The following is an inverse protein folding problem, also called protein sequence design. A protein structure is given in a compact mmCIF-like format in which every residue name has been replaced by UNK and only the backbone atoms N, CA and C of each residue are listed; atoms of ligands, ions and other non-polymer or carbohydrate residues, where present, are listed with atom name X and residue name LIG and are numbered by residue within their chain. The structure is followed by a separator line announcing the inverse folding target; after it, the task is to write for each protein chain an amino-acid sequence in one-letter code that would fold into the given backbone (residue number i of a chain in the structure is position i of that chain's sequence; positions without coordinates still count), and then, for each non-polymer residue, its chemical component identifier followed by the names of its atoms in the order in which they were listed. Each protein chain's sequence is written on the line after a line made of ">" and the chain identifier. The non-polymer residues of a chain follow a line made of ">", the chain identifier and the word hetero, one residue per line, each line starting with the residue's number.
data_IF_420199673645
#
_entry.id   IF_420199673645
#
_cell.length_a   1.000
_cell.length_b   1.000
_cell.length_c   1.000
_cell.angle_alpha   90.00
_cell.angle_beta   90.00
_cell.angle_gamma   90.00
#
_symmetry.space_group_name_H-M   'P 1'
#
loop_
_entity.id
_entity.type
_entity.pdbx_description
1 polymer ?
#
# COMPACT_ATOMS: atom_id res chain seq x y z
N UNK A 1 71.58 27.04 8.28
CA UNK A 1 72.88 26.75 7.56
C UNK A 1 72.90 24.90 7.51
N UNK A 2 73.86 24.35 6.97
CA UNK A 2 74.10 22.78 6.69
C UNK A 2 73.00 22.38 6.69
N UNK A 3 72.76 20.85 5.34
CA UNK A 3 73.33 20.08 4.95
C UNK A 3 73.60 18.94 5.40
N UNK A 4 73.07 17.92 4.68
CA UNK A 4 73.47 16.55 4.51
C UNK A 4 72.47 15.72 4.97
N UNK A 5 72.39 14.73 4.00
CA UNK A 5 73.10 13.67 3.36
C UNK A 5 73.49 12.81 4.08
N UNK A 6 73.89 11.18 3.48
CA UNK A 6 72.89 10.78 2.41
C UNK A 6 72.94 8.79 2.51
N UNK A 7 72.33 8.24 1.57
CA UNK A 7 72.77 7.02 1.15
C UNK A 7 72.68 5.96 1.77
N UNK A 8 72.20 4.47 1.26
CA UNK A 8 72.48 3.41 0.91
C UNK A 8 71.71 3.02 -0.43
N UNK A 9 72.60 2.20 -1.33
CA UNK A 9 71.62 1.48 -2.23
C UNK A 9 72.13 -0.60 -1.86
N UNK A 10 70.91 -1.28 -2.24
CA UNK A 10 71.15 -2.81 -2.18
C UNK A 10 70.48 -2.99 -3.23
N UNK A 11 70.92 -4.67 -3.67
CA UNK A 11 70.37 -4.59 -4.88
C UNK A 11 69.54 -6.36 -5.14
N UNK A 12 69.05 -6.72 -5.74
CA UNK A 12 68.50 -7.87 -6.18
C UNK A 12 67.93 -8.84 -5.70
N UNK A 13 66.54 -9.73 -6.36
CA UNK A 13 66.31 -10.93 -7.05
C UNK A 13 65.52 -11.98 -6.10
N UNK A 14 64.02 -12.07 -6.17
CA UNK A 14 63.66 -13.79 -5.71
C UNK A 14 63.29 -13.95 -4.95
N UNK A 15 61.73 -14.69 -4.53
CA UNK A 15 60.69 -14.90 -5.77
C UNK A 15 59.60 -16.22 -4.60
N UNK A 16 58.42 -16.26 -4.95
CA UNK A 16 57.49 -16.65 -4.39
C UNK A 16 57.28 -16.96 -2.49
N UNK A 17 55.61 -17.63 -2.76
CA UNK A 17 54.91 -17.51 -1.09
C UNK A 17 54.60 -16.42 -0.95
N UNK A 18 53.30 -16.43 -1.68
CA UNK A 18 52.15 -17.43 -1.90
C UNK A 18 51.07 -17.31 -0.79
N UNK A 19 50.81 -16.70 -0.40
CA UNK A 19 50.05 -17.09 0.46
C UNK A 19 48.98 -15.60 0.98
N UNK A 20 48.45 -15.10 -0.16
CA UNK A 20 47.23 -14.42 -0.06
C UNK A 20 46.26 -15.16 1.01
N UNK A 21 45.84 -13.81 2.24
CA UNK A 21 44.96 -14.43 2.84
C UNK A 21 43.58 -14.10 1.65
N UNK A 22 43.14 -15.05 1.35
CA UNK A 22 41.70 -15.31 0.59
C UNK A 22 40.69 -14.45 1.54
N UNK A 23 40.04 -13.13 1.83
CA UNK A 23 38.98 -12.73 2.16
C UNK A 23 37.94 -13.65 2.09
N UNK A 24 37.69 -14.11 2.72
CA UNK A 24 36.44 -15.42 2.85
C UNK A 24 35.45 -14.71 2.85
N UNK A 25 34.26 -14.54 2.11
CA UNK A 25 33.12 -13.99 2.52
C UNK A 25 32.43 -14.86 3.71
N UNK A 26 32.68 -14.69 4.91
CA UNK A 26 32.07 -15.21 6.09
C UNK A 26 30.49 -15.20 6.09
N UNK A 27 30.01 -16.90 5.43
CA UNK A 27 28.85 -17.01 5.65
C UNK A 27 28.04 -16.40 6.85
N UNK A 28 27.37 -15.37 7.32
CA UNK A 28 26.60 -15.03 8.23
C UNK A 28 25.38 -15.69 8.44
N UNK A 29 25.31 -16.71 9.43
CA UNK A 29 23.60 -17.20 9.45
C UNK A 29 22.18 -16.18 10.12
N UNK A 30 23.05 -14.92 10.33
CA UNK A 30 21.76 -13.85 10.12
C UNK A 30 22.49 -12.62 9.75
N UNK A 31 21.71 -11.82 8.92
CA UNK A 31 21.72 -11.17 8.00
C UNK A 31 21.56 -9.70 8.52
N UNK A 32 21.85 -8.65 7.87
CA UNK A 32 22.53 -7.12 8.67
C UNK A 32 22.29 -6.24 7.66
N UNK A 33 20.87 -5.63 7.30
CA UNK A 33 20.93 -4.70 6.42
C UNK A 33 19.80 -5.04 5.26
N UNK A 34 18.45 -4.29 4.70
CA UNK A 34 17.84 -4.44 3.92
C UNK A 34 18.30 -4.11 2.61
N UNK A 35 18.10 -4.11 1.38
CA UNK A 35 18.21 -3.45 0.32
C UNK A 35 17.43 -4.04 -0.99
N UNK A 36 17.03 -3.08 -2.04
CA UNK A 36 15.58 -3.28 -2.58
C UNK A 36 15.99 -3.66 -3.71
N UNK A 37 14.67 -5.27 -4.17
CA UNK A 37 14.75 -6.02 -4.74
C UNK A 37 14.92 -5.96 -6.28
N UNK A 38 14.36 -4.63 -6.57
CA UNK A 38 14.20 -4.73 -7.85
C UNK A 38 14.60 -4.48 -8.87
N UNK A 39 16.63 -4.10 -8.71
CA UNK A 39 17.33 -3.87 -9.60
C UNK A 39 18.39 -4.49 -10.42
N UNK A 40 19.56 -5.96 -9.61
CA UNK A 40 20.30 -6.43 -10.06
C UNK A 40 20.18 -7.90 -9.37
N UNK A 41 20.26 -8.67 -10.48
CA UNK A 41 20.64 -10.26 -10.04
C UNK A 41 22.17 -10.27 -9.51
N UNK A 42 22.38 -9.64 -8.06
CA UNK A 42 23.83 -10.03 -7.44
C UNK A 42 24.50 -8.60 -7.27
N UNK A 43 24.10 -7.68 -7.02
CA UNK A 43 25.12 -6.42 -6.71
C UNK A 43 25.50 -6.61 -5.41
N UNK A 44 27.10 -5.58 -5.25
CA UNK A 44 27.91 -5.54 -4.41
C UNK A 44 27.72 -3.32 -4.35
N UNK A 45 27.34 -3.19 -3.40
CA UNK A 45 27.47 -1.88 -2.71
C UNK A 45 28.49 -1.74 -2.10
N UNK A 46 28.93 -0.49 -2.29
CA UNK A 46 29.88 0.68 -1.65
C UNK A 46 29.70 1.34 -0.57
N UNK A 47 29.38 1.82 0.40
CA UNK A 47 29.38 3.03 1.30
C UNK A 47 29.79 4.46 0.72
N UNK A 48 31.04 4.06 -0.80
CA UNK A 48 31.86 5.21 -1.04
C UNK A 48 31.06 5.93 -2.20
N UNK A 49 31.01 6.93 -2.34
CA UNK A 49 30.40 8.13 -3.06
C UNK A 49 31.04 7.89 -4.51
N UNK A 50 30.11 7.35 -5.86
CA UNK A 50 30.73 6.80 -6.79
C UNK A 50 30.96 5.30 -7.67
N UNK A 51 31.29 4.40 -6.23
CA UNK A 51 31.61 3.23 -6.52
C UNK A 51 30.91 2.02 -6.75
N UNK A 52 29.83 1.93 -7.57
CA UNK A 52 29.15 0.83 -7.88
C UNK A 52 29.68 -0.59 -8.27
N UNK A 53 29.03 -1.81 -8.23
CA UNK A 53 29.96 -3.30 -8.54
C UNK A 53 28.50 -4.07 -8.95
N UNK A 54 28.20 -4.39 -9.77
CA UNK A 54 27.49 -5.17 -10.64
C UNK A 54 27.48 -6.70 -11.04
N UNK A 55 27.39 -7.88 -10.45
CA UNK A 55 27.50 -9.58 -10.81
C UNK A 55 26.59 -9.70 -11.90
N UNK A 56 26.98 -10.92 -12.61
CA UNK A 56 25.73 -11.63 -13.04
C UNK A 56 25.72 -12.73 -12.86
N UNK A 57 24.31 -12.90 -13.07
CA UNK A 57 23.68 -14.42 -12.73
C UNK A 57 24.73 -15.64 -12.84
N UNK A 58 25.11 -16.49 -12.14
CA UNK A 58 25.57 -17.76 -12.84
C UNK A 58 24.79 -18.75 -14.04
N UNK A 59 25.24 -18.71 -14.81
CA UNK A 59 25.34 -19.48 -15.99
C UNK A 59 25.54 -19.08 -17.33
N UNK A 60 26.26 -17.77 -17.10
CA UNK A 60 27.01 -16.94 -18.21
C UNK A 60 28.63 -17.53 -18.24
N UNK A 61 29.07 -18.13 -18.83
CA UNK A 61 30.58 -19.19 -18.77
C UNK A 61 31.51 -18.04 -18.79
N UNK A 62 32.26 -17.42 -18.14
CA UNK A 62 33.07 -16.86 -18.31
C UNK A 62 33.49 -15.79 -17.06
N UNK A 63 31.79 -15.44 -16.26
CA UNK A 63 32.01 -14.69 -15.99
C UNK A 63 32.42 -15.03 -14.27
N UNK A 64 33.20 -14.05 -13.12
CA UNK A 64 34.01 -14.59 -11.86
C UNK A 64 32.42 -14.44 -10.86
N UNK A 65 32.44 -15.79 -10.53
CA UNK A 65 31.63 -15.80 -8.88
C UNK A 65 31.69 -14.78 -7.52
N UNK A 66 30.92 -14.42 -7.60
CA UNK A 66 30.92 -13.04 -6.12
C UNK A 66 32.53 -13.63 -5.07
N UNK A 67 32.42 -14.48 -4.89
CA UNK A 67 32.79 -15.26 -3.62
C UNK A 67 34.86 -15.40 -4.08
N UNK A 68 35.07 -14.75 -5.82
CA UNK A 68 36.18 -15.03 -5.74
C UNK A 68 36.94 -13.38 -6.57
N UNK A 69 36.53 -11.88 -6.75
CA UNK A 69 36.69 -11.04 -7.15
C UNK A 69 37.43 -10.28 -5.96
N UNK A 70 38.59 -9.90 -6.23
CA UNK A 70 39.91 -9.58 -5.36
C UNK A 70 39.57 -7.86 -5.60
N UNK A 71 38.94 -7.41 -4.42
CA UNK A 71 38.58 -5.69 -4.48
C UNK A 71 40.35 -5.05 -4.53
N UNK A 72 40.36 -4.26 -5.16
CA UNK A 72 41.45 -2.79 -5.20
C UNK A 72 42.06 -2.64 -4.03
N UNK A 73 43.06 -2.88 -3.20
CA UNK A 73 44.06 -2.06 -2.42
C UNK A 73 44.36 -0.71 -2.42
N UNK A 74 43.46 -0.27 -1.82
CA UNK A 74 43.95 0.95 -0.86
C UNK A 74 44.78 0.53 0.32
N UNK A 75 45.24 1.92 0.64
CA UNK A 75 46.10 2.03 2.02
C UNK A 75 45.47 2.10 3.30
N UNK A 76 44.49 1.13 3.43
CA UNK A 76 43.89 1.71 4.60
C UNK A 76 43.00 0.47 5.21
N UNK A 77 42.97 -0.33 3.67
CA UNK A 77 42.53 -2.08 3.99
C UNK A 77 41.20 -2.60 4.26
N UNK A 78 40.37 -1.55 4.48
CA UNK A 78 38.68 -2.28 4.43
C UNK A 78 37.45 -1.23 3.72
N UNK A 79 36.67 -2.57 3.18
CA UNK A 79 35.89 -2.08 2.37
C UNK A 79 34.63 -2.67 3.19
N UNK A 80 33.40 -1.56 4.05
CA UNK A 80 32.54 -1.54 4.20
C UNK A 80 31.32 -1.55 2.96
N UNK A 81 30.57 -2.74 3.05
CA UNK A 81 29.79 -3.49 1.74
C UNK A 81 28.64 -4.10 2.22
N UNK A 82 27.98 -4.29 1.58
CA UNK A 82 26.49 -5.12 1.54
C UNK A 82 26.17 -6.06 0.17
N UNK A 83 25.67 -7.16 -0.13
CA UNK A 83 25.18 -7.57 -1.13
C UNK A 83 23.43 -8.25 -0.70
N UNK A 84 22.89 -7.56 -1.87
CA UNK A 84 21.41 -7.96 -2.09
C UNK A 84 20.78 -9.23 -3.17
N UNK A 85 20.40 -10.28 -2.39
CA UNK A 85 20.15 -11.39 -3.05
C UNK A 85 18.02 -11.20 -3.31
N UNK A 86 17.54 -11.35 -4.03
CA UNK A 86 16.50 -11.21 -4.12
C UNK A 86 16.51 -13.13 -4.44
N UNK A 87 16.14 -13.89 -3.59
CA UNK A 87 15.49 -14.81 -4.42
C UNK A 87 14.14 -15.03 -4.89
N UNK A 88 13.81 -14.90 -5.93
CA UNK A 88 13.16 -15.16 -7.01
C UNK A 88 12.36 -16.18 -6.50
N UNK A 89 10.93 -15.52 -5.82
CA UNK A 89 10.61 -17.11 -4.72
C UNK A 89 10.20 -17.99 -5.51
N UNK A 90 11.19 -18.97 -5.21
CA UNK A 90 10.84 -20.56 -5.94
C UNK A 90 9.21 -21.26 -5.18
N UNK A 91 8.84 -21.35 -6.39
CA UNK A 91 7.25 -21.57 -6.01
C UNK A 91 6.97 -22.54 -5.34
N UNK A 92 7.32 -22.64 -3.72
CA UNK A 92 7.19 -23.87 -2.75
C UNK A 92 5.92 -23.88 -2.66
N UNK A 93 5.36 -24.67 -3.37
CA UNK A 93 3.57 -24.56 -3.15
C UNK A 93 3.32 -24.94 -1.79
N UNK A 94 3.15 -24.02 -0.64
CA UNK A 94 2.62 -24.76 0.85
C UNK A 94 1.54 -25.30 0.43
N UNK A 95 1.11 -26.65 0.28
CA UNK A 95 -0.18 -26.77 -0.07
C UNK A 95 -1.16 -26.90 1.24
N UNK A 96 -1.12 -25.27 1.78
CA UNK A 96 -2.78 -24.87 2.41
C UNK A 96 -4.00 -25.54 1.49
N UNK A 97 -4.70 -25.98 1.83
CA UNK A 97 -5.98 -26.89 0.95
C UNK A 97 -6.53 -25.89 0.63
N UNK A 98 -6.78 -24.81 -0.30
CA UNK A 98 -7.00 -23.68 -0.81
C UNK A 98 -8.30 -23.89 -1.38
N UNK A 99 -9.55 -23.42 -0.68
CA UNK A 99 -11.16 -23.76 -1.24
C UNK A 99 -10.92 -23.64 -2.67
N UNK A 100 -11.26 -24.22 -3.46
CA UNK A 100 -11.55 -24.04 -4.73
C UNK A 100 -11.82 -22.82 -5.42
N UNK A 101 -11.37 -22.12 -6.01
CA UNK A 101 -12.06 -20.59 -6.00
C UNK A 101 -12.91 -20.85 -7.46
N UNK A 102 -14.49 -20.46 -7.24
CA UNK A 102 -15.15 -20.97 -8.18
C UNK A 102 -15.13 -19.93 -9.48
N UNK A 103 -14.61 -19.02 -9.16
CA UNK A 103 -15.00 -17.80 -10.05
C UNK A 103 -13.71 -16.57 -9.87
N UNK A 104 -12.88 -16.44 -10.75
CA UNK A 104 -11.91 -15.55 -11.16
C UNK A 104 -12.19 -14.27 -11.98
N UNK A 105 -13.01 -13.29 -11.82
CA UNK A 105 -13.25 -12.21 -12.90
C UNK A 105 -12.49 -11.09 -12.73
N UNK A 106 -12.00 -10.32 -11.76
CA UNK A 106 -10.91 -9.64 -11.42
C UNK A 106 -9.55 -9.98 -11.40
N UNK A 107 -8.76 -9.86 -12.57
CA UNK A 107 -6.99 -9.59 -12.66
C UNK A 107 -7.10 -8.40 -12.30
N UNK A 108 -5.88 -8.11 -11.35
CA UNK A 108 -5.02 -6.93 -11.00
C UNK A 108 -3.76 -7.37 -11.54
N UNK A 109 -3.26 -6.02 -12.66
CA UNK A 109 -2.12 -6.06 -13.23
C UNK A 109 -1.09 -4.62 -12.60
N UNK A 110 -0.07 -4.99 -12.38
CA UNK A 110 1.34 -3.80 -12.18
C UNK A 110 1.50 -3.42 -13.49
N UNK A 111 1.47 -2.49 -13.61
CA UNK A 111 2.50 -1.89 -14.86
C UNK A 111 3.15 -0.35 -13.99
N UNK A 112 3.98 -0.42 -13.19
CA UNK A 112 5.04 0.13 -12.77
C UNK A 112 5.91 -1.13 -13.12
N UNK A 113 7.16 -0.15 -13.58
CA UNK A 113 8.35 -0.50 -14.42
C UNK A 113 9.02 -1.59 -13.52
N UNK A 114 9.46 -0.74 -12.49
CA UNK A 114 10.44 -1.27 -11.36
C UNK A 114 9.80 -1.70 -9.72
N UNK A 115 8.76 -0.58 -9.56
CA UNK A 115 8.21 -0.73 -7.93
C UNK A 115 7.30 -2.02 -7.95
N UNK A 116 7.47 -3.06 -7.06
CA UNK A 116 6.21 -3.84 -6.35
C UNK A 116 4.74 -2.90 -6.06
N UNK A 117 3.27 -3.25 -5.86
CA UNK A 117 2.63 -3.26 -5.95
C UNK A 117 1.98 -3.76 -4.42
N UNK A 118 1.19 -3.64 -3.38
CA UNK A 118 0.73 -4.17 -2.84
C UNK A 118 -1.23 -4.08 -2.86
N UNK A 119 -1.85 -5.24 -3.32
CA UNK A 119 -3.33 -4.76 -3.10
C UNK A 119 -4.05 -5.26 -1.93
N UNK A 120 -4.82 -4.50 -1.16
CA UNK A 120 -5.25 -4.70 -0.19
C UNK A 120 -7.37 -4.33 -0.58
N UNK A 121 -7.42 -5.40 0.08
CA UNK A 121 -9.40 -5.27 -0.26
C UNK A 121 -10.52 -5.62 0.77
N UNK A 122 -11.34 -5.51 0.98
CA UNK A 122 -12.42 -5.60 1.98
C UNK A 122 -13.87 -6.27 1.15
N UNK A 123 -14.95 -6.69 1.82
CA UNK A 123 -16.14 -6.87 1.55
C UNK A 123 -17.14 -6.26 2.03
N UNK A 124 -18.34 -6.30 1.51
CA UNK A 124 -19.28 -6.26 2.48
C UNK A 124 -19.42 -6.23 4.46
N UNK A 125 -19.78 -5.46 4.77
CA UNK A 125 -19.60 -5.45 6.21
C UNK A 125 -18.37 -5.25 6.68
N UNK A 126 -17.19 -4.88 6.39
CA UNK A 126 -15.81 -4.85 6.90
C UNK A 126 -15.14 -6.38 6.91
N UNK A 127 -15.39 -7.47 5.93
CA UNK A 127 -14.62 -8.27 6.43
C UNK A 127 -13.66 -8.91 4.92
N UNK A 128 -12.87 -9.70 5.43
CA UNK A 128 -11.69 -9.34 3.93
C UNK A 128 -12.47 -10.50 2.87
N UNK A 129 -11.92 -10.82 1.84
CA UNK A 129 -12.59 -11.51 0.57
C UNK A 129 -12.05 -12.78 0.46
N UNK A 130 -12.44 -13.45 -0.38
CA UNK A 130 -11.89 -15.11 0.25
C UNK A 130 -10.53 -15.07 -0.91
N UNK A 131 -9.48 -14.15 -1.30
CA UNK A 131 -8.42 -13.87 -1.83
C UNK A 131 -7.51 -13.73 -0.32
N UNK A 132 -6.18 -13.91 -0.45
CA UNK A 132 -4.96 -13.68 0.02
C UNK A 132 -5.20 -11.68 0.56
N UNK A 133 -5.37 -11.36 1.61
CA UNK A 133 -5.00 -9.61 2.00
C UNK A 133 -3.89 -9.34 1.74
N UNK A 134 -3.46 -8.37 1.40
CA UNK A 134 -1.98 -8.00 0.98
C UNK A 134 -1.15 -8.69 0.25
N UNK A 135 -2.06 -8.79 -1.08
CA UNK A 135 -1.19 -9.26 -2.37
C UNK A 135 -0.26 -8.85 -3.18
N UNK A 136 0.71 -9.75 -2.66
CA UNK A 136 2.00 -8.73 -3.33
C UNK A 136 1.50 -8.90 -5.37
N UNK A 137 2.20 -7.63 -5.84
CA UNK A 137 1.97 -8.56 -7.64
C UNK A 137 3.72 -7.37 -7.58
N UNK A 138 4.41 -7.99 -8.44
CA UNK A 138 5.50 -7.64 -8.64
C UNK A 138 5.81 -6.39 -10.19
N UNK A 139 6.78 -6.07 -10.71
CA UNK A 139 6.61 -5.36 -12.16
C UNK A 139 6.09 -6.28 -13.55
N UNK A 140 5.13 -5.94 -14.12
CA UNK A 140 4.42 -6.35 -14.94
C UNK A 140 4.02 -7.87 -15.01
N UNK A 141 3.73 -7.83 -13.43
CA UNK A 141 3.06 -9.47 -13.34
C UNK A 141 1.34 -8.97 -12.61
N UNK A 142 0.76 -10.11 -12.29
CA UNK A 142 -0.97 -9.82 -12.06
C UNK A 142 -1.52 -11.05 -10.71
N UNK A 143 -2.52 -10.65 -10.53
CA UNK A 143 -2.85 -11.56 -9.80
C UNK A 143 -4.80 -11.46 -10.30
N UNK A 144 -4.80 -12.51 -9.96
CA UNK A 144 -6.33 -12.74 -10.24
C UNK A 144 -7.49 -13.28 -9.13
N UNK A 145 -8.02 -12.04 -8.42
CA UNK A 145 -8.76 -12.43 -7.78
C UNK A 145 -10.00 -13.26 -7.70
N UNK A 146 -10.42 -13.95 -6.45
CA UNK A 146 -11.43 -15.08 -6.21
C UNK A 146 -12.98 -13.92 -5.98
N UNK A 147 -13.79 -14.03 -6.64
CA UNK A 147 -15.15 -13.12 -6.70
C UNK A 147 -16.05 -14.50 -7.31
N UNK A 148 -16.22 -15.11 -6.04
CA UNK A 148 -17.78 -15.94 -6.34
C UNK A 148 -18.68 -15.41 -6.26
N UNK A 149 -19.95 -15.88 -7.06
CA UNK A 149 -21.08 -15.40 -7.08
C UNK A 149 -21.83 -14.77 -5.80
N UNK A 150 -22.45 -13.82 -5.51
CA UNK A 150 -23.07 -13.00 -4.86
C UNK A 150 -21.99 -12.45 -4.07
N UNK A 151 -20.37 -12.02 -4.22
CA UNK A 151 -19.79 -11.11 -3.67
C UNK A 151 -20.21 -9.63 -3.50
N UNK A 152 -20.30 -9.37 -2.60
CA UNK A 152 -21.01 -7.90 -2.71
C UNK A 152 -20.23 -6.86 -1.97
N UNK A 153 -20.56 -5.96 -2.15
CA UNK A 153 -19.59 -4.53 -1.75
C UNK A 153 -18.36 -4.69 -1.16
N UNK A 154 -17.64 -4.96 -1.84
CA UNK A 154 -15.86 -5.23 -2.27
C UNK A 154 -15.54 -4.12 -2.66
N UNK A 155 -14.24 -3.80 -2.20
CA UNK A 155 -13.44 -2.92 -2.73
C UNK A 155 -12.26 -3.26 -2.72
N UNK A 156 -11.03 -2.67 -3.66
CA UNK A 156 -9.81 -3.07 -4.25
C UNK A 156 -8.94 -1.80 -4.58
N UNK A 157 -7.71 -1.94 -3.45
CA UNK A 157 -7.31 -0.33 -3.76
C UNK A 157 -5.41 -0.82 -3.95
N UNK A 158 -5.21 -0.12 -4.36
CA UNK A 158 -3.16 -0.44 -4.55
C UNK A 158 -2.48 0.77 -3.56
N UNK A 159 -1.36 -0.33 -2.72
CA UNK A 159 -0.34 0.26 -1.97
C UNK A 159 0.65 -0.07 -2.54
N UNK A 160 1.69 0.95 -2.32
CA UNK A 160 3.38 1.05 -2.76
C UNK A 160 4.17 1.44 -1.42
N UNK A 161 5.36 0.99 -1.81
CA UNK A 161 6.71 1.47 -0.91
C UNK A 161 5.96 0.84 0.29
N UNK A 162 5.48 0.03 0.66
CA UNK A 162 5.43 -0.98 2.03
C UNK A 162 6.18 -1.68 2.40
N UNK A 163 6.68 -2.33 3.59
CA UNK A 163 7.45 -3.12 3.79
C UNK A 163 7.25 -4.79 3.15
N UNK A 164 7.97 -5.70 3.60
CA UNK A 164 8.03 -6.69 3.04
C UNK A 164 6.47 -7.84 3.46
N UNK A 165 5.58 -7.12 4.18
CA UNK A 165 4.40 -7.70 4.95
C UNK A 165 3.30 -6.79 4.24
N UNK A 166 3.60 -5.94 2.97
CA UNK A 166 2.58 -5.19 2.80
C UNK A 166 1.86 -3.85 3.44
N UNK A 167 2.76 -3.53 4.40
CA UNK A 167 2.17 -2.97 5.78
C UNK A 167 3.25 -1.67 5.73
N UNK A 168 2.46 -0.42 6.38
CA UNK A 168 3.43 0.65 6.77
C UNK A 168 3.67 1.51 5.41
N UNK A 169 3.06 1.47 4.51
CA UNK A 169 3.17 2.07 2.88
C UNK A 169 3.00 3.53 3.18
N UNK A 170 3.68 4.07 1.96
CA UNK A 170 3.38 5.72 1.50
C UNK A 170 2.19 5.83 1.52
N UNK A 171 1.83 5.04 -0.02
CA UNK A 171 0.62 5.16 -0.29
C UNK A 171 -0.47 4.08 -0.27
N UNK A 172 -1.58 4.09 0.07
CA UNK A 172 -2.63 3.24 -0.24
C UNK A 172 -2.46 2.40 1.51
N UNK A 173 -1.86 3.06 2.39
CA UNK A 173 -2.15 2.23 3.72
C UNK A 173 -3.32 3.02 4.40
N UNK A 174 -4.67 2.87 3.97
CA UNK A 174 -5.85 3.43 4.63
C UNK A 174 -6.55 2.63 6.25
N UNK A 175 -5.76 1.51 5.43
CA UNK A 175 -6.34 0.79 6.79
C UNK A 175 -7.71 -0.27 6.17
N UNK A 176 -8.26 -0.91 6.82
CA UNK A 176 -9.00 -2.23 6.47
C UNK A 176 -9.33 -3.14 7.33
N UNK A 177 -10.22 -4.09 7.20
CA UNK A 177 -9.67 -5.55 7.59
C UNK A 177 -8.50 -6.01 7.47
N UNK A 178 -7.62 -6.56 8.63
CA UNK A 178 -6.46 -7.31 8.53
C UNK A 178 -4.83 -6.58 8.35
N UNK A 179 -5.55 -4.91 7.71
CA UNK A 179 -4.24 -3.89 7.80
C UNK A 179 -3.66 -3.35 9.12
N UNK A 180 -2.38 -3.38 8.93
CA UNK A 180 -1.43 -3.27 10.06
C UNK A 180 -1.58 -1.90 10.87
N UNK A 181 -2.03 -1.16 9.91
CA UNK A 181 -2.49 0.49 11.07
C UNK A 181 -3.46 0.37 11.93
N UNK A 182 -4.15 -0.30 11.66
CA UNK A 182 -5.65 -0.56 12.21
C UNK A 182 -5.80 -1.24 13.90
N UNK A 183 -4.57 -1.60 13.66
CA UNK A 183 -4.42 -2.47 15.04
C UNK A 183 -5.29 -1.95 16.26
N UNK A 184 -6.22 -2.42 16.99
CA UNK A 184 -7.09 -2.17 18.21
C UNK A 184 -7.89 -1.49 17.52
N UNK A 185 -8.10 -0.93 16.53
CA UNK A 185 -9.56 -0.17 15.60
C UNK A 185 -8.94 1.13 16.02
N UNK A 186 -7.59 1.75 15.77
CA UNK A 186 -7.38 2.83 15.88
C UNK A 186 -6.86 3.35 14.72
N UNK A 187 -7.62 3.73 13.75
CA UNK A 187 -7.01 4.58 12.36
C UNK A 187 -6.67 5.46 12.53
N UNK A 188 -6.08 6.22 13.47
CA UNK A 188 -5.41 7.51 13.46
C UNK A 188 -4.21 7.36 12.99
N UNK A 189 -3.52 6.52 12.67
CA UNK A 189 -2.34 5.82 12.43
C UNK A 189 -1.95 5.53 11.17
N UNK A 190 -3.44 4.87 10.46
CA UNK A 190 -3.63 5.02 8.88
C UNK A 190 -2.88 6.01 7.70
N UNK A 191 -3.05 6.26 6.91
CA UNK A 191 -3.21 6.95 5.63
C UNK A 191 -5.09 7.49 5.77
N UNK A 192 -4.88 8.83 5.32
CA UNK A 192 -6.33 9.20 4.74
C UNK A 192 -6.63 8.25 3.67
N UNK A 193 -8.40 7.26 3.77
CA UNK A 193 -8.68 6.84 2.71
C UNK A 193 -8.51 7.24 1.65
N UNK A 194 -7.65 8.06 0.75
CA UNK A 194 -7.82 8.72 -0.81
C UNK A 194 -7.20 7.44 -1.90
N UNK A 195 -7.50 6.64 -1.36
CA UNK A 195 -6.79 5.53 -2.32
C UNK A 195 -8.09 5.43 -3.58
N UNK A 196 -7.02 5.03 -4.91
CA UNK A 196 -7.80 4.74 -6.23
C UNK A 196 -8.44 3.39 -5.92
N UNK A 197 -10.22 3.27 -5.72
CA UNK A 197 -10.80 1.96 -5.66
C UNK A 197 -11.29 1.19 -6.32
N UNK A 198 -10.85 0.33 -6.75
CA UNK A 198 -12.23 -0.79 -7.70
C UNK A 198 -13.11 -1.16 -6.66
N UNK A 199 -13.90 -0.50 -7.17
CA UNK A 199 -15.45 -1.20 -6.31
C UNK A 199 -16.46 -2.05 -7.08
N UNK A 200 -16.66 -3.45 -6.47
CA UNK A 200 -17.25 -4.11 -7.30
C UNK A 200 -18.70 -5.02 -5.91
N UNK A 201 -20.33 -5.58 -7.01
CA UNK A 201 -20.76 -6.42 -6.20
C UNK A 201 -21.21 -7.36 -7.36
N UNK A 202 -20.64 -8.91 -7.05
CA UNK A 202 -20.33 -9.25 -8.21
C UNK A 202 -21.83 -10.38 -8.13
N UNK A 203 -22.35 -10.46 -9.42
CA UNK A 203 -23.71 -10.97 -9.59
C UNK A 203 -23.41 -12.61 -9.43
N UNK A 204 -24.66 -13.69 -10.12
CA UNK A 204 -24.83 -14.83 -10.02
C UNK A 204 -24.48 -15.08 -11.74
N UNK A 205 -23.36 -16.02 -12.23
CA UNK A 205 -23.24 -16.25 -13.82
C UNK A 205 -24.54 -17.16 -14.53
N UNK A 206 -24.59 -16.79 -15.62
CA UNK A 206 -25.23 -17.58 -16.50
C UNK A 206 -26.75 -17.06 -16.07
N UNK A 207 -27.45 -16.06 -14.92
CA UNK A 207 -28.48 -15.49 -14.62
C UNK A 207 -28.66 -14.04 -15.63
N UNK A 208 -29.96 -14.00 -15.69
CA UNK A 208 -30.56 -13.16 -16.55
C UNK A 208 -30.33 -11.69 -16.37
N UNK A 209 -29.08 -10.82 -16.57
CA UNK A 209 -28.67 -9.64 -16.17
C UNK A 209 -30.03 -8.62 -16.37
N UNK A 210 -31.20 -8.37 -15.51
CA UNK A 210 -31.95 -7.51 -16.33
C UNK A 210 -32.53 -6.26 -15.27
N UNK A 211 -32.66 -5.24 -15.18
CA UNK A 211 -33.32 -4.04 -14.42
C UNK A 211 -31.87 -3.58 -13.73
N UNK A 212 -32.31 -2.81 -12.96
CA UNK A 212 -31.33 -2.25 -11.81
C UNK A 212 -31.26 -2.88 -10.60
N UNK A 213 -31.95 -4.01 -10.25
CA UNK A 213 -32.10 -4.40 -9.04
C UNK A 213 -32.07 -5.38 -8.97
N UNK A 214 -31.02 -6.44 -10.02
CA UNK A 214 -31.02 -7.83 -10.47
C UNK A 214 -30.02 -8.25 -9.42
N UNK A 215 -29.73 -9.62 -8.25
CA UNK A 215 -28.55 -10.02 -7.54
C UNK A 215 -27.93 -10.65 -8.39
N UNK A 216 -28.30 -10.35 -10.04
CA UNK A 216 -27.65 -11.35 -10.94
C UNK A 216 -27.09 -11.05 -12.03
N UNK A 217 -26.67 -9.21 -11.72
CA UNK A 217 -25.79 -8.34 -12.40
C UNK A 217 -24.71 -8.41 -11.87
N UNK A 218 -23.21 -8.18 -11.69
CA UNK A 218 -21.98 -7.55 -11.51
C UNK A 218 -22.24 -5.82 -11.86
N UNK A 219 -22.34 -5.04 -10.82
CA UNK A 219 -22.17 -3.35 -10.59
C UNK A 219 -21.28 -3.35 -10.15
N UNK A 220 -20.57 -2.57 -11.12
CA UNK A 220 -18.95 -2.18 -10.86
C UNK A 220 -18.45 -0.77 -11.13
N UNK A 221 -17.60 -0.39 -10.53
CA UNK A 221 -17.30 0.79 -10.46
C UNK A 221 -15.80 1.46 -10.34
N UNK A 222 -15.30 2.26 -11.12
CA UNK A 222 -13.89 2.81 -9.81
C UNK A 222 -14.37 3.99 -9.19
N UNK A 223 -13.92 4.39 -8.15
CA UNK A 223 -14.29 5.13 -7.13
C UNK A 223 -13.33 6.12 -6.82
N UNK A 224 -12.85 7.14 -6.96
CA UNK A 224 -12.28 8.37 -6.73
C UNK A 224 -13.30 9.54 -5.85
N UNK A 225 -13.85 8.97 -4.70
CA UNK A 225 -14.93 9.79 -3.58
C UNK A 225 -14.48 10.05 -2.92
N UNK A 226 -12.92 9.50 -2.11
CA UNK A 226 -12.30 9.55 -1.11
C UNK A 226 -11.31 10.39 -1.48
N UNK A 227 -11.14 10.17 -3.01
CA UNK A 227 -9.54 10.46 -3.54
C UNK A 227 -9.05 9.68 -4.45
N UNK A 228 -7.55 9.60 -4.63
CA UNK A 228 -6.60 9.20 -5.70
C UNK A 228 -5.21 9.02 -4.81
N UNK A 229 -4.69 8.08 -5.79
CA UNK A 229 -3.56 7.43 -5.21
C UNK A 229 -2.51 7.22 -6.38
N UNK A 230 -2.88 6.38 -6.76
CA UNK A 230 -1.75 5.83 -8.64
C UNK A 230 -3.26 5.57 -9.73
N UNK A 231 -2.54 6.55 -10.83
CA UNK A 231 -3.14 6.23 -12.19
C UNK A 231 -3.98 4.87 -11.95
N UNK A 232 -4.61 4.59 -13.00
CA UNK A 232 -5.45 3.20 -13.91
C UNK A 232 -6.03 3.01 -14.85
N UNK A 233 -6.40 1.69 -15.68
CA UNK A 233 -6.80 1.67 -16.87
C UNK A 233 -7.32 0.29 -16.17
N UNK A 234 -8.73 0.45 -17.05
CA UNK A 234 -9.77 -0.99 -16.09
C UNK A 234 -10.17 -1.72 -18.04
N UNK A 235 -9.81 -2.71 -18.42
CA UNK A 235 -10.48 -2.86 -19.62
C UNK A 235 -11.33 -3.98 -19.00
N UNK A 236 -13.10 -4.04 -19.88
CA UNK A 236 -13.71 -4.97 -19.39
C UNK A 236 -13.81 -5.37 -20.65
N UNK A 237 -14.10 -6.82 -20.81
CA UNK A 237 -14.14 -8.19 -20.77
C UNK A 237 -15.85 -9.07 -20.90
N UNK A 238 -16.93 -8.09 -21.57
CA UNK A 238 -17.98 -8.49 -21.08
C UNK A 238 -19.03 -7.62 -21.86
N UNK A 239 -20.34 -7.35 -21.32
CA UNK A 239 -21.74 -6.59 -21.66
C UNK A 239 -21.84 -5.72 -20.42
N UNK A 240 -21.31 -4.66 -20.69
CA UNK A 240 -21.76 -3.45 -19.74
C UNK A 240 -22.74 -2.35 -20.16
N UNK A 241 -23.21 -1.88 -19.07
CA UNK A 241 -24.12 -0.53 -19.55
C UNK A 241 -24.07 0.57 -18.16
N UNK A 242 -23.45 1.56 -18.61
CA UNK A 242 -23.51 2.59 -17.71
C UNK A 242 -25.11 3.77 -17.88
N UNK A 243 -24.84 4.27 -17.24
CA UNK A 243 -25.33 5.94 -17.55
C UNK A 243 -25.77 6.12 -19.23
N UNK A 244 -26.93 6.51 -19.61
CA UNK A 244 -26.67 6.93 -20.83
C UNK A 244 -26.64 6.23 -22.00
N UNK A 245 -26.66 5.02 -21.53
CA UNK A 245 -26.82 4.03 -22.63
C UNK A 245 -25.13 3.93 -22.74
N UNK A 246 -24.27 4.02 -21.99
CA UNK A 246 -22.76 3.98 -22.41
C UNK A 246 -22.35 2.95 -22.39
N UNK A 247 -21.61 1.76 -23.11
CA UNK A 247 -21.35 0.90 -23.43
C UNK A 247 -19.73 0.94 -23.28
N UNK A 248 -18.77 1.01 -22.44
CA UNK A 248 -17.31 1.38 -22.07
C UNK A 248 -16.88 -0.04 -21.81
N UNK A 249 -15.50 -0.55 -23.47
CA UNK A 249 -15.07 -1.44 -22.81
C UNK A 249 -13.66 -1.49 -22.26
N UNK A 250 -13.50 0.48 -22.26
CA UNK A 250 -12.14 0.70 -21.49
C UNK A 250 -12.44 1.70 -21.09
N UNK A 251 -11.46 1.84 -19.59
CA UNK A 251 -11.90 3.33 -19.19
C UNK A 251 -9.98 3.32 -18.65
N UNK A 252 -9.92 4.31 -19.08
CA UNK A 252 -8.43 4.87 -19.40
C UNK A 252 -8.01 6.09 -18.36
N UNK A 253 -7.31 5.84 -17.02
CA UNK A 253 -6.64 6.60 -15.86
C UNK A 253 -5.15 6.85 -15.97
N UNK A 254 -4.79 6.92 -16.94
CA UNK A 254 -3.66 6.78 -16.76
C UNK A 254 -2.79 7.87 -16.95
N UNK A 255 -3.41 8.88 -17.39
CA UNK A 255 -2.84 10.18 -17.30
C UNK A 255 -3.65 11.04 -16.20
N UNK A 256 -4.44 10.54 -15.00
CA UNK A 256 -4.67 11.17 -13.57
C UNK A 256 -3.27 11.22 -12.44
N UNK A 257 -2.42 11.52 -13.11
CA UNK A 257 -1.06 11.46 -12.08
C UNK A 257 -0.99 12.87 -10.82
N UNK A 258 -0.61 12.45 -9.75
CA UNK A 258 -0.39 13.41 -8.72
C UNK A 258 -0.30 15.00 -8.88
N UNK A 259 0.47 14.84 -9.85
CA UNK A 259 1.08 16.18 -10.53
C UNK A 259 -0.51 17.19 -11.36
N UNK A 260 -1.52 15.99 -11.50
CA UNK A 260 -2.73 16.75 -11.34
C UNK A 260 -3.70 17.29 -10.38
N UNK A 261 -3.23 17.05 -9.18
CA UNK A 261 -4.05 17.17 -8.11
C UNK A 261 -4.07 18.56 -7.75
N UNK A 262 -4.91 19.53 -7.34
CA UNK A 262 -5.73 20.43 -7.52
C UNK A 262 -4.69 21.41 -6.05
N UNK A 263 -3.79 21.87 -6.34
CA UNK A 263 -2.92 22.46 -5.32
C UNK A 263 -4.17 24.17 -4.23
N UNK A 264 -5.06 24.27 -5.59
CA UNK A 264 -5.84 25.92 -5.38
C UNK A 264 -7.13 25.27 -5.12
N UNK A 265 -7.96 24.12 -4.39
CA UNK A 265 -8.72 24.22 -4.67
C UNK A 265 -10.05 24.93 -3.94
N UNK A 266 -11.25 25.55 -4.15
CA UNK A 266 -11.96 27.01 -3.78
C UNK A 266 -13.49 26.44 -3.08
N UNK A 267 -13.00 26.10 -1.45
CA UNK A 267 -14.02 25.35 -1.43
C UNK A 267 -15.29 26.15 0.05
N UNK A 268 -16.08 27.23 -0.72
CA UNK A 268 -16.67 28.02 -0.56
C UNK A 268 -15.94 29.54 0.47
N UNK A 269 -15.09 28.85 1.18
CA UNK A 269 -14.77 30.15 2.17
C UNK A 269 -13.31 30.46 2.19
N UNK A 270 -11.93 29.51 1.21
CA UNK A 270 -10.45 29.49 1.17
C UNK A 270 -10.53 28.46 -0.09
N UNK A 271 -9.32 29.18 -0.20
CA UNK A 271 -8.52 27.94 -0.89
C UNK A 271 -7.86 26.99 -0.40
N UNK A 272 -7.43 25.51 -0.59
CA UNK A 272 -7.30 24.53 0.22
C UNK A 272 -5.70 23.76 -1.34
N UNK A 273 -5.14 23.60 -0.67
CA UNK A 273 -4.34 22.40 -0.99
C UNK A 273 -4.68 20.73 -1.15
N UNK A 274 -4.98 20.41 -2.18
CA UNK A 274 -5.30 18.91 -2.25
C UNK A 274 -4.14 17.74 -1.88
N UNK A 275 -3.51 18.21 -2.17
CA UNK A 275 -2.69 17.76 -2.33
C UNK A 275 -2.34 16.94 -0.98
N UNK A 276 -2.11 15.36 -0.47
CA UNK A 276 -1.57 14.66 1.03
C UNK A 276 -0.37 13.89 1.22
N UNK A 277 0.60 15.05 1.42
CA UNK A 277 2.01 14.89 1.87
C UNK A 277 1.78 14.25 3.08
N UNK A 278 3.09 12.61 2.81
CA UNK A 278 3.22 12.03 3.77
C UNK A 278 4.21 12.70 5.08
N UNK A 279 3.33 12.29 6.16
CA UNK A 279 4.93 12.66 7.43
C UNK A 279 6.01 12.93 7.39
N UNK A 280 6.15 13.63 7.36
CA UNK A 280 7.41 13.85 7.63
C UNK A 280 8.33 14.07 6.31
N UNK A 281 8.11 13.93 5.47
CA UNK A 281 8.92 13.70 4.09
C UNK A 281 8.55 14.86 3.43
N UNK A 282 7.76 15.74 3.24
CA UNK A 282 6.71 16.61 2.42
C UNK A 282 6.42 15.81 1.00
N UNK A 283 6.84 14.91 0.38
CA UNK A 283 6.57 14.17 -0.72
C UNK A 283 4.97 14.26 -0.77
N UNK A 284 4.52 14.56 -1.65
CA UNK A 284 3.04 13.81 -1.91
C UNK A 284 2.74 12.84 -2.42
N UNK A 285 1.93 12.33 -1.31
CA UNK A 285 1.64 10.51 -1.65
C UNK A 285 0.18 10.49 -1.78
N UNK A 286 -0.29 11.47 -2.44
CA UNK A 286 -2.22 11.44 -2.86
C UNK A 286 -2.71 11.77 -3.11
N UNK A 287 -4.05 12.87 -3.95
CA UNK A 287 -4.54 13.80 -3.65
C UNK A 287 -6.10 13.54 -2.89
N UNK A 288 -6.34 14.14 -1.73
CA UNK A 288 -7.45 14.19 -1.30
C UNK A 288 -8.78 14.98 -2.09
N UNK A 289 -9.67 14.26 -2.17
CA UNK A 289 -11.27 14.83 -2.65
C UNK A 289 -11.43 15.95 -1.97
N UNK A 290 -12.32 16.51 -2.23
CA UNK A 290 -13.00 17.95 -1.74
C UNK A 290 -13.78 17.41 0.13
N UNK A 291 -14.27 16.20 0.02
CA UNK A 291 -14.94 16.17 1.37
C UNK A 291 -13.81 15.19 1.90
N UNK A 292 -13.31 14.59 1.86
CA UNK A 292 -12.09 13.92 2.32
C UNK A 292 -10.91 15.09 3.18
N UNK A 293 -10.23 15.63 2.50
CA UNK A 293 -9.75 17.35 2.28
C UNK A 293 -10.64 17.90 3.38
N UNK A 294 -12.26 18.13 3.87
CA UNK A 294 -12.29 18.73 5.37
C UNK A 294 -12.51 18.04 6.16
N UNK A 295 -12.95 16.72 6.55
CA UNK A 295 -12.99 15.48 7.12
C UNK A 295 -12.02 14.83 8.07
N UNK A 296 -11.03 14.61 7.03
CA UNK A 296 -9.87 13.79 8.07
C UNK A 296 -8.75 14.56 8.08
N UNK A 297 -8.52 14.49 9.70
CA UNK A 297 -7.54 15.26 10.04
C UNK A 297 -6.47 14.19 10.36
N UNK A 298 -6.41 13.50 9.62
CA UNK A 298 -4.83 12.85 8.98
C UNK A 298 -3.68 13.55 8.26
N UNK A 299 -2.49 13.00 8.48
CA UNK A 299 -1.50 13.60 7.60
C UNK A 299 -1.30 15.27 7.47
N UNK A 300 -1.58 15.88 8.73
CA UNK A 300 -1.56 16.95 9.31
C UNK A 300 -2.49 18.21 8.53
N UNK A 301 -3.44 17.34 8.43
CA UNK A 301 -4.60 18.19 7.52
C UNK A 301 -4.98 18.82 8.04
N UNK A 302 -5.44 20.43 7.86
CA UNK A 302 -5.50 21.85 9.06
C UNK A 302 -7.75 21.97 8.72
N UNK A 303 -7.78 21.16 7.85
CA UNK A 303 -9.34 21.56 8.02
C UNK A 303 -10.06 20.56 9.10
N UNK A 304 -11.09 21.51 9.57
CA UNK A 304 -11.44 21.12 10.65
C UNK A 304 -13.35 21.18 10.50
N UNK A 305 -13.73 21.03 9.09
CA UNK A 305 -15.05 20.68 8.71
C UNK A 305 -15.46 19.18 8.92
N UNK A 306 -17.02 19.61 9.89
CA UNK A 306 -18.01 17.74 9.94
C UNK A 306 -18.80 17.80 8.30
N UNK A 307 -18.91 16.87 8.44
CA UNK A 307 -19.55 15.66 7.08
C UNK A 307 -20.56 16.75 7.08
N UNK A 308 -21.33 16.89 7.83
CA UNK A 308 -22.95 17.55 8.44
C UNK A 308 -22.62 18.90 8.29
N UNK A 309 -21.74 19.65 8.32
CA UNK A 309 -21.80 21.08 8.88
C UNK A 309 -20.70 21.84 7.29
N UNK A 310 -19.79 22.21 7.48
CA UNK A 310 -18.74 22.90 6.28
C UNK A 310 -18.73 22.09 5.05
N UNK A 311 -18.27 21.01 5.08
CA UNK A 311 -18.09 19.70 4.20
C UNK A 311 -19.50 19.41 3.42
N UNK A 312 -20.50 19.41 3.91
CA UNK A 312 -21.60 18.67 3.23
C UNK A 312 -22.18 19.05 1.50
N UNK A 313 -21.94 20.13 1.56
CA UNK A 313 -21.81 20.77 0.19
C UNK A 313 -21.07 19.73 -0.87
N UNK A 314 -19.96 19.33 -0.07
CA UNK A 314 -18.90 18.27 -0.59
C UNK A 314 -18.94 17.00 -0.32
N UNK A 315 -19.07 16.46 0.59
CA UNK A 315 -19.56 15.59 0.96
C UNK A 315 -20.95 14.54 0.85
N UNK A 316 -21.95 15.42 0.41
CA UNK A 316 -23.45 15.06 0.56
C UNK A 316 -24.14 14.57 1.11
N UNK A 317 -24.09 14.48 2.32
CA UNK A 317 -24.48 13.55 3.45
C UNK A 317 -26.37 13.48 3.11
N UNK A 318 -26.82 12.25 2.64
CA UNK A 318 -27.93 11.59 2.55
C UNK A 318 -29.04 11.07 3.38
N UNK A 319 -30.08 12.21 4.53
CA UNK A 319 -30.03 13.32 4.16
C UNK A 319 -29.35 14.40 5.08
N UNK A 320 -29.46 15.46 5.20
CA UNK A 320 -30.84 16.09 4.32
C UNK A 320 -30.46 16.43 2.75
N UNK A 321 -29.37 16.19 2.20
CA UNK A 321 -28.76 16.55 0.69
C UNK A 321 -29.35 15.50 0.29
N UNK A 322 -30.11 15.72 -1.34
CA UNK A 322 -30.69 14.85 -2.06
C UNK A 322 -29.37 14.37 -3.47
N UNK A 323 -29.70 13.37 -3.85
CA UNK A 323 -28.86 13.24 -4.71
C UNK A 323 -28.76 14.10 -5.55
N UNK A 324 -30.27 14.67 -6.38
CA UNK A 324 -29.90 16.04 -7.65
C UNK A 324 -29.69 17.30 -6.48
N UNK A 325 -29.38 17.23 -5.58
CA UNK A 325 -28.93 18.55 -4.57
C UNK A 325 -27.63 18.70 -4.87
N UNK A 326 -27.22 17.42 -4.26
CA UNK A 326 -25.31 17.27 -5.20
C UNK A 326 -24.65 17.46 -6.06
N UNK A 327 -25.74 16.90 -7.31
CA UNK A 327 -24.85 16.92 -8.65
C UNK A 327 -25.18 18.53 -8.64
N UNK A 328 -26.14 19.38 -8.09
CA UNK A 328 -26.09 20.82 -8.79
C UNK A 328 -25.49 21.60 -7.63
N UNK A 329 -25.09 20.90 -6.67
CA UNK A 329 -24.12 21.30 -5.90
C UNK A 329 -22.55 22.13 -6.29
N UNK A 330 -22.24 22.53 -5.15
CA UNK A 330 -20.43 22.50 -5.68
C UNK A 330 -19.64 21.92 -5.63
N UNK A 331 -20.01 20.54 -5.60
CA UNK A 331 -19.29 19.62 -5.86
C UNK A 331 -18.65 19.34 -7.54
N UNK A 332 -19.77 19.17 -7.76
CA UNK A 332 -19.76 19.19 -8.91
C UNK A 332 -19.04 19.66 -9.75
N UNK A 333 -18.61 21.27 -9.16
CA UNK A 333 -18.02 22.44 -10.05
C UNK A 333 -16.19 22.55 -9.43
N UNK A 334 -15.72 21.66 -8.53
CA UNK A 334 -14.61 22.10 -8.00
C UNK A 334 -13.58 21.82 -9.05
N UNK A 335 -12.62 21.74 -8.72
CA UNK A 335 -11.55 21.77 -9.90
C UNK A 335 -10.34 20.24 -9.76
N UNK A 336 -10.91 19.35 -8.70
CA UNK A 336 -10.95 17.82 -8.70
C UNK A 336 -11.89 17.42 -9.64
N UNK A 337 -12.67 17.69 -9.11
CA UNK A 337 -14.16 16.56 -10.32
C UNK A 337 -13.92 17.17 -11.82
N UNK A 338 -13.37 18.26 -12.43
CA UNK A 338 -12.59 18.59 -13.47
C UNK A 338 -11.62 18.24 -13.35
N UNK A 339 -10.82 17.90 -13.33
CA UNK A 339 -8.90 16.91 -13.28
C UNK A 339 -9.83 15.72 -13.42
N UNK A 340 -10.62 14.89 -12.33
CA UNK A 340 -10.34 13.38 -12.41
C UNK A 340 -11.72 13.37 -14.03
N UNK A 341 -12.68 14.36 -14.21
CA UNK A 341 -14.02 14.11 -15.66
C UNK A 341 -12.80 14.16 -16.82
N UNK A 342 -11.71 15.22 -16.94
CA UNK A 342 -10.76 15.35 -17.60
C UNK A 342 -9.72 14.23 -18.35
N UNK A 343 -9.43 13.41 -17.03
CA UNK A 343 -8.33 12.34 -17.32
C UNK A 343 -9.31 11.08 -17.25
N UNK A 344 -10.32 10.81 -16.62
CA UNK A 344 -11.17 9.44 -16.11
C UNK A 344 -12.75 9.88 -16.39
N UNK A 345 -13.12 9.71 -17.84
CA UNK A 345 -14.43 9.96 -18.19
C UNK A 345 -15.14 8.62 -18.08
N UNK A 346 -16.18 8.42 -16.82
CA UNK A 346 -16.73 7.25 -16.82
C UNK A 346 -16.51 6.86 -15.31
N UNK A 347 -15.89 7.45 -14.24
CA UNK A 347 -15.37 7.62 -13.22
C UNK A 347 -16.18 8.02 -12.03
N UNK A 348 -16.46 7.42 -10.69
CA UNK A 348 -16.87 7.86 -9.73
C UNK A 348 -15.90 9.44 -9.33
N UNK A 349 -16.10 10.81 -9.30
CA UNK A 349 -15.38 11.65 -8.98
C UNK A 349 -15.96 12.00 -6.91
N UNK A 350 -17.07 11.82 -6.81
CA UNK A 350 -17.62 12.03 -5.61
C UNK A 350 -19.09 11.38 -5.58
N UNK A 351 -19.54 11.08 -4.25
CA UNK A 351 -20.72 10.31 -4.21
C UNK A 351 -22.15 10.19 -5.03
N UNK A 352 -22.46 11.10 -5.48
CA UNK A 352 -23.51 11.01 -6.71
C UNK A 352 -23.47 11.32 -8.22
N UNK A 353 -21.99 10.82 -8.41
CA UNK A 353 -21.31 10.64 -9.84
C UNK A 353 -22.02 9.54 -10.43
N UNK A 354 -23.68 9.00 -10.38
CA UNK A 354 -23.85 8.18 -10.94
C UNK A 354 -24.04 8.44 -12.08
N UNK A 355 -24.09 9.86 -12.60
CA UNK A 355 -24.43 9.74 -14.05
C UNK A 355 -22.84 9.39 -15.29
N UNK A 356 -22.12 9.25 -14.01
CA UNK A 356 -20.89 8.96 -14.76
C UNK A 356 -20.00 7.65 -14.63
N UNK A 357 -20.00 6.83 -12.81
CA UNK A 357 -19.38 6.17 -12.54
C UNK A 357 -19.76 4.50 -12.79
N UNK A 358 -20.88 4.05 -12.84
CA UNK A 358 -21.41 2.95 -12.34
C UNK A 358 -22.13 2.56 -13.33
N UNK A 359 -21.23 0.96 -13.95
CA UNK A 359 -21.55 -0.09 -15.15
C UNK A 359 -21.95 -1.37 -13.90
N UNK A 360 -23.50 -1.52 -15.21
CA UNK A 360 -24.32 -2.98 -14.74
C UNK A 360 -23.65 -3.66 -15.91
N UNK A 361 -23.21 -4.76 -15.07
CA UNK A 361 -22.42 -5.68 -16.27
C UNK A 361 -23.05 -7.11 -16.22
N UNK A 362 -23.33 -8.04 -17.02
CA UNK A 362 -23.54 -9.15 -17.15
C UNK A 362 -22.64 -9.93 -16.20
N UNK A 363 -23.23 -10.61 -15.46
CA UNK A 363 -21.93 -11.88 -14.35
C UNK A 363 -21.09 -12.70 -15.12
N UNK A 364 -21.40 -12.63 -16.29
CA UNK A 364 -20.42 -13.42 -17.32
C UNK A 364 -19.19 -12.35 -17.73
N UNK A 365 -19.11 -11.30 -17.37
CA UNK A 365 -17.97 -10.55 -17.65
C UNK A 365 -16.98 -10.49 -16.86
N UNK A 366 -15.55 -9.89 -17.07
CA UNK A 366 -14.06 -10.20 -16.58
C UNK A 366 -13.68 -8.81 -16.50
N UNK A 367 -12.88 -8.20 -16.00
CA UNK A 367 -12.28 -6.88 -15.54
C UNK A 367 -10.43 -7.35 -15.50
N UNK A 368 -9.78 -6.76 -16.11
CA UNK A 368 -8.17 -6.49 -15.71
C UNK A 368 -7.92 -5.18 -15.63
N UNK A 369 -7.85 -4.64 -13.91
CA UNK A 369 -7.41 -3.44 -14.27
C UNK A 369 -5.70 -3.34 -13.61
N UNK A 370 -5.42 -2.43 -14.52
CA UNK A 370 -3.81 -1.92 -14.24
C UNK A 370 -3.70 -0.70 -13.33
N UNK A 371 -2.29 -0.73 -12.80
CA UNK A 371 -2.42 0.10 -12.00
C UNK A 371 -0.91 0.66 -12.54
N UNK A 372 -0.63 2.11 -12.95
CA UNK A 372 0.78 2.68 -13.47
C UNK A 372 1.38 3.19 -12.12
N UNK A 373 2.74 3.50 -12.13
CA UNK A 373 3.49 4.22 -11.28
C UNK A 373 3.17 5.60 -11.26
N UNK A 374 2.93 6.51 -10.12
CA UNK A 374 3.03 7.89 -10.26
C UNK A 374 4.53 8.54 -11.20
N UNK A 375 3.71 9.60 -11.73
CA UNK A 375 5.04 10.35 -12.71
C UNK A 375 6.22 10.59 -11.63
N UNK A 376 6.06 11.35 -10.20
CA UNK A 376 6.70 11.52 -9.53
C UNK A 376 6.82 10.68 -8.29
N UNK A 377 7.11 9.67 -8.13
CA UNK A 377 7.44 8.69 -7.44
C UNK A 377 8.69 9.93 -6.22
N UNK A 378 8.81 9.70 -4.88
CA UNK A 378 9.51 10.53 -4.14
C UNK A 378 10.73 9.01 -4.22
N UNK A 379 12.25 9.64 -4.43
CA UNK A 379 13.58 8.97 -4.17
C UNK A 379 13.68 8.59 -2.53
N UNK A 380 12.77 7.07 -2.33
CA UNK A 380 12.84 6.70 -0.93
C UNK A 380 14.79 6.12 -1.01
N UNK A 381 15.74 7.28 -0.50
CA UNK A 381 16.66 6.81 0.06
C UNK A 381 16.46 6.13 1.84
N UNK A 382 15.55 4.79 1.43
CA UNK A 382 15.34 3.98 2.14
C UNK A 382 16.77 3.42 2.67
N UNK A 383 17.28 4.19 3.47
CA UNK A 383 18.71 3.53 4.43
C UNK A 383 17.84 3.10 5.65
N UNK A 384 17.79 1.40 5.25
CA UNK A 384 17.48 0.34 6.51
C UNK A 384 17.81 0.77 7.68
N UNK A 385 17.70 1.03 8.70
CA UNK A 385 18.27 1.46 9.91
C UNK A 385 17.54 0.30 10.21
N UNK A 386 18.92 -1.13 10.08
CA UNK A 386 18.52 -1.90 11.06
C UNK A 386 18.91 -1.83 12.49
N UNK A 387 18.00 -1.55 13.53
CA UNK A 387 18.28 -1.68 14.42
C UNK A 387 18.49 -3.18 15.14
N UNK A 388 20.07 -3.70 15.17
CA UNK A 388 20.40 -4.33 15.85
C UNK A 388 20.29 -5.06 17.34
N UNK A 389 19.24 -5.74 17.18
CA UNK A 389 18.61 -5.98 18.91
C UNK A 389 19.68 -6.84 19.51
N UNK A 390 20.50 -6.17 19.82
CA UNK A 390 21.89 -7.36 20.86
C UNK A 390 21.01 -8.43 21.61
N UNK A 391 21.49 -9.55 21.10
CA UNK A 391 20.71 -10.59 22.16
C UNK A 391 22.27 -10.75 22.90
N UNK A 392 20.94 -10.31 23.84
CA UNK A 392 21.76 -10.51 25.19
C UNK A 392 21.62 -12.32 25.56
N UNK A 393 22.81 -13.40 25.35
CA UNK A 393 22.56 -14.64 25.56
C UNK A 393 22.80 -14.96 27.36
N UNK A 394 21.55 -14.83 27.96
CA UNK A 394 21.45 -15.31 29.26
C UNK A 394 21.94 -16.68 29.47
N UNK A 395 23.04 -16.76 30.59
CA UNK A 395 23.36 -18.07 31.14
C UNK A 395 22.12 -18.52 31.81
N UNK A 396 21.48 -20.01 31.62
CA UNK A 396 20.75 -20.33 32.77
C UNK A 396 21.17 -21.08 33.96
N UNK A 397 21.36 -20.32 34.76
CA UNK A 397 21.49 -20.75 36.40
C UNK A 397 20.46 -22.12 36.53
N UNK A 398 21.01 -22.94 36.48
CA UNK A 398 19.96 -24.05 37.80
C UNK A 398 19.47 -23.74 39.06
N UNK A 399 18.53 -23.20 39.10
CA UNK A 399 17.95 -23.17 40.65
C UNK A 399 16.90 -24.46 41.14
N UNK A 400 16.88 -24.89 41.55
CA UNK A 400 16.20 -26.13 42.43
C UNK A 400 14.76 -25.50 43.00
N UNK A 401 13.77 -26.41 42.76
CA UNK A 401 12.40 -26.39 42.96
C UNK A 401 11.97 -26.75 44.29
N UNK A 402 11.77 -25.76 45.16
CA UNK A 402 10.90 -25.84 46.42
C UNK A 402 9.48 -26.03 46.73
N UNK A 403 8.38 -27.04 46.72
CA UNK A 403 7.52 -26.96 46.66
C UNK A 403 6.53 -26.25 48.16
N UNK A 404 5.83 -25.01 47.38
CA UNK A 404 4.45 -25.18 48.97
C UNK A 404 3.47 -24.87 47.68
N UNK A 405 2.59 -25.61 48.20
CA UNK A 405 0.96 -25.76 48.25
C UNK A 405 0.46 -24.57 48.98
N UNK A 406 -0.77 -23.77 48.16
CA UNK A 406 -2.17 -23.10 48.86
C UNK A 406 -3.19 -23.69 48.24
N UNK A 407 -4.01 -23.40 49.31
CA UNK A 407 -5.67 -24.13 49.02
C UNK A 407 -6.96 -23.33 48.61
N UNK A 408 -7.93 -23.95 47.89
CA UNK A 408 -8.80 -23.36 47.90
C UNK A 408 -9.58 -22.95 48.99
N UNK A 409 -10.52 -21.87 48.79
CA UNK A 409 -11.79 -21.29 49.36
C UNK A 409 -12.91 -20.89 48.83
N UNK A 410 -13.76 -21.20 49.52
CA UNK A 410 -15.36 -20.81 48.43
C UNK A 410 -16.07 -19.31 49.22
N UNK A 411 -16.92 -19.01 48.05
CA UNK A 411 -18.99 -18.60 49.19
C UNK A 411 -18.66 -16.83 49.23
N UNK A 412 -19.39 -16.19 48.25
CA UNK A 412 -20.88 -15.72 48.73
C UNK A 412 -21.08 -14.67 50.16
N UNK A 413 -21.94 -13.71 49.74
CA UNK A 413 -23.41 -13.54 49.45
C UNK A 413 -23.74 -12.31 49.63
N UNK A 414 -24.74 -12.07 48.90
CA UNK A 414 -25.86 -10.55 48.69
C UNK A 414 -25.66 -10.06 49.94
N UNK A 415 -26.23 -8.11 49.54
CA UNK A 415 -27.48 -7.76 49.68
C UNK A 415 -27.61 -6.57 49.45
N UNK A 416 -28.98 -5.92 49.40
CA UNK A 416 -29.53 -4.88 48.84
C UNK A 416 -29.39 -4.16 49.99
N UNK A 417 -30.17 -2.57 49.20
CA UNK A 417 -30.91 -1.70 49.99
C UNK A 417 -31.27 -0.21 49.66
N UNK A 418 -32.15 0.61 49.05
CA UNK A 418 -32.38 1.57 48.72
C UNK A 418 -32.52 2.65 49.61
N UNK A 419 -32.20 3.83 48.96
CA UNK A 419 -33.27 4.94 48.47
C UNK A 419 -32.68 6.24 48.92
N UNK A 420 -33.00 7.44 48.20
CA UNK A 420 -34.55 8.04 48.16
C UNK A 420 -34.12 9.32 46.73
N UNK A 421 -35.87 9.01 46.20
CA UNK A 421 -36.30 10.74 45.46
C UNK A 421 -37.04 11.63 46.96
N UNK A 422 -37.72 12.63 46.58
CA UNK A 422 -38.21 13.54 45.20
C UNK A 422 -37.91 14.50 44.80
N UNK A 423 -38.45 15.48 43.87
CA UNK A 423 -38.24 16.31 43.34
C UNK A 423 -38.14 16.69 41.78
N UNK A 424 -39.37 16.85 41.07
CA UNK A 424 -40.21 18.27 40.62
C UNK A 424 -40.03 19.55 40.94
N UNK A 425 -40.17 20.58 39.83
CA UNK A 425 -41.07 20.48 38.39
C UNK A 425 -40.29 21.30 37.87
N UNK A 426 -40.77 20.89 36.54
CA UNK A 426 -40.44 22.35 35.48
C UNK A 426 -40.66 21.78 33.75
N UNK A 427 -41.93 22.74 33.00
CA UNK A 427 -42.03 22.62 31.74
C UNK A 427 -42.04 24.09 31.44
N UNK A 428 -41.71 24.85 30.81
CA UNK A 428 -42.13 25.69 29.59
C UNK A 428 -41.51 25.72 28.42
N UNK A 429 -42.28 25.65 27.13
CA UNK A 429 -42.21 26.36 25.63
C UNK A 429 -40.77 26.27 24.87
#
# INVERSE_FOLDING_TARGET
>A
MAIWSCLLLGLFLASRGDEQDQLQCISLDQYPGNCPPNLMTGACYSSREGVTWACLPDGLSGAPNCGGMALPADEEGFYNGYCSFYEKPTTTSTTTTTTPCPARRLRIINRCMEEPIWIAHEAARGLIGPSPQNQLILPDSYFDYCTPDKLTGTRYWPKMLCNDQGVNCLLGSSGGPGEGCSSGGQYDRCAPPLDTKFEATFGRRGAPCSGLSSVDCDFIDVSLVDGWTLPFRLTIHGKCSGPNDLHPTEIDCSGLTLDECPTREFMGKTFYDLQAHYRGYGSVAGCYSPCLKLTDPKWNNSATGTREGEAAPFCCPTPPISPQQCREGPVAQTDYVKAVHRYCPGVYAYCYDDAMGLLQCSADSSYELEFFCPSTMPSWNYVWVTTTKTSSSRTWTSVTRTTTSVTSVTATTTSKTATRQPGEVGAFI
#
